data_IF_147831533136
#
_entry.id   IF_147831533136
#
_cell.length_a   1.000
_cell.length_b   1.000
_cell.length_c   1.000
_cell.angle_alpha   90.00
_cell.angle_beta   90.00
_cell.angle_gamma   90.00
#
_symmetry.space_group_name_H-M   'P 1'
#
loop_
_entity.id
_entity.type
_entity.pdbx_description
1 polymer ?
#
# COMPACT_ATOMS: atom_id res chain seq x y z
N UNK A 1 -17.66 -26.39 -25.76
CA UNK A 1 -17.63 -24.91 -25.53
C UNK A 1 -16.51 -24.08 -24.93
N UNK A 2 -15.32 -23.25 -25.43
CA UNK A 2 -14.41 -23.35 -24.48
C UNK A 2 -14.13 -22.22 -23.47
N UNK A 3 -13.78 -22.32 -22.62
CA UNK A 3 -14.32 -21.61 -21.38
C UNK A 3 -13.09 -20.63 -21.14
N UNK A 4 -13.25 -19.35 -21.87
CA UNK A 4 -12.38 -18.16 -21.95
C UNK A 4 -12.26 -17.35 -20.40
N UNK A 5 -11.47 -17.46 -19.53
CA UNK A 5 -10.97 -16.74 -18.20
C UNK A 5 -10.31 -15.90 -18.77
N UNK A 6 -10.23 -14.41 -17.54
CA UNK A 6 -9.22 -14.01 -17.79
C UNK A 6 -8.43 -13.40 -16.11
N UNK A 7 -6.99 -13.47 -16.69
CA UNK A 7 -5.71 -13.48 -15.34
C UNK A 7 -6.25 -11.74 -15.28
N UNK A 8 -6.09 -11.44 -14.41
CA UNK A 8 -5.47 -10.64 -13.77
C UNK A 8 -4.31 -10.22 -12.91
N UNK A 9 -3.71 -9.62 -13.05
CA UNK A 9 -2.51 -9.60 -12.26
C UNK A 9 -2.16 -8.08 -11.45
N UNK A 10 -2.10 -7.82 -10.39
CA UNK A 10 -1.90 -6.62 -9.95
C UNK A 10 -0.45 -6.53 -9.57
N UNK A 11 0.64 -5.63 -10.13
CA UNK A 11 2.05 -5.54 -9.47
C UNK A 11 2.21 -3.90 -8.94
N UNK A 12 1.08 -3.83 -9.11
CA UNK A 12 1.25 -1.85 -8.92
C UNK A 12 1.67 -2.30 -6.72
N UNK A 13 0.94 -2.98 -6.20
CA UNK A 13 1.65 -2.99 -4.74
C UNK A 13 2.75 -3.15 -4.19
N UNK A 14 2.56 -2.47 -2.91
CA UNK A 14 4.15 -2.04 -2.69
C UNK A 14 5.19 -3.49 -2.37
N UNK A 15 6.30 -3.28 -2.55
CA UNK A 15 7.19 -5.06 -2.73
C UNK A 15 7.16 -5.58 -4.21
N UNK A 16 6.43 -4.95 -5.14
CA UNK A 16 6.60 -6.02 -6.22
C UNK A 16 7.04 -4.80 -7.29
N UNK A 17 7.97 -3.77 -7.01
CA UNK A 17 8.14 -2.98 -8.05
C UNK A 17 9.51 -2.15 -7.18
N UNK A 18 10.53 -1.96 -7.59
CA UNK A 18 11.58 -0.66 -7.40
C UNK A 18 10.85 0.38 -7.63
N UNK A 19 10.84 1.32 -6.35
CA UNK A 19 9.83 2.78 -6.60
C UNK A 19 11.23 3.94 -7.56
N UNK A 20 10.73 4.84 -8.56
CA UNK A 20 11.59 5.50 -9.27
C UNK A 20 10.79 7.45 -9.18
N UNK A 21 11.77 8.04 -9.89
CA UNK A 21 11.19 9.34 -9.96
C UNK A 21 9.65 9.45 -10.63
N UNK A 22 9.96 9.10 -11.88
CA UNK A 22 8.82 9.08 -12.89
C UNK A 22 7.90 8.14 -13.33
N UNK A 23 8.30 6.84 -12.93
CA UNK A 23 7.83 4.80 -12.96
C UNK A 23 8.38 4.35 -12.41
N UNK A 24 7.64 3.96 -12.00
CA UNK A 24 8.08 2.19 -11.32
C UNK A 24 8.91 1.22 -11.91
N UNK A 25 10.23 0.61 -11.16
CA UNK A 25 11.06 0.02 -11.93
C UNK A 25 10.45 -1.34 -11.28
N UNK A 26 10.20 -2.38 -12.94
CA UNK A 26 10.34 -3.70 -12.38
C UNK A 26 11.47 -4.52 -11.78
N UNK A 27 11.76 -5.39 -10.72
CA UNK A 27 13.09 -5.84 -10.49
C UNK A 27 12.64 -7.39 -11.39
N UNK A 28 14.46 -8.27 -11.59
CA UNK A 28 13.79 -9.32 -11.69
C UNK A 28 13.17 -10.50 -11.51
N UNK A 29 13.22 -10.08 -9.93
CA UNK A 29 12.36 -10.52 -9.24
C UNK A 29 10.43 -10.70 -9.45
N UNK A 30 10.72 -9.13 -9.59
CA UNK A 30 9.48 -8.61 -9.76
C UNK A 30 8.57 -9.31 -10.83
N UNK A 31 9.56 -9.15 -12.22
CA UNK A 31 9.10 -10.06 -13.73
C UNK A 31 8.56 -11.54 -13.42
N UNK A 32 9.87 -12.45 -12.69
CA UNK A 32 9.78 -13.04 -12.31
C UNK A 32 8.17 -13.67 -11.56
N UNK A 33 7.92 -13.08 -10.89
CA UNK A 33 6.72 -13.38 -10.37
C UNK A 33 5.43 -12.95 -11.14
N UNK A 34 5.38 -12.36 -11.86
CA UNK A 34 4.17 -11.83 -13.05
C UNK A 34 4.31 -13.03 -14.21
N UNK A 35 5.37 -13.36 -14.69
CA UNK A 35 5.65 -14.60 -15.14
C UNK A 35 4.70 -15.82 -14.90
N UNK A 36 5.29 -16.12 -13.32
CA UNK A 36 5.17 -17.08 -13.09
C UNK A 36 3.68 -17.20 -12.75
N UNK A 37 2.67 -16.45 -12.12
CA UNK A 37 1.52 -16.26 -11.88
C UNK A 37 0.83 -16.23 -13.37
N UNK A 38 1.14 -16.20 -14.35
CA UNK A 38 0.42 -16.32 -15.80
C UNK A 38 1.22 -17.31 -16.18
N UNK A 39 1.74 -18.60 -16.07
CA UNK A 39 2.13 -19.43 -16.44
C UNK A 39 1.07 -20.20 -15.27
N UNK A 40 1.13 -19.97 -14.03
CA UNK A 40 0.56 -21.13 -13.41
C UNK A 40 -1.20 -20.66 -13.74
N UNK A 41 -1.59 -19.46 -14.09
CA UNK A 41 -2.95 -18.96 -14.33
C UNK A 41 -4.09 -19.21 -13.34
N UNK A 42 -3.23 -18.48 -12.28
CA UNK A 42 -4.01 -19.00 -10.63
C UNK A 42 -4.39 -17.52 -9.58
N UNK A 43 -5.35 -17.39 -9.32
CA UNK A 43 -5.76 -16.66 -8.51
C UNK A 43 -4.91 -16.48 -7.15
N UNK A 44 -4.30 -15.70 -6.50
CA UNK A 44 -3.16 -15.39 -5.43
C UNK A 44 -3.74 -14.01 -5.03
N UNK A 45 -4.00 -14.58 -3.44
CA UNK A 45 -4.40 -13.44 -2.58
C UNK A 45 -3.78 -12.21 -3.02
N UNK A 46 -4.28 -11.01 -2.97
CA UNK A 46 -4.08 -9.43 -3.25
C UNK A 46 -3.33 -9.45 -4.36
N UNK A 47 -2.85 -10.42 -5.27
CA UNK A 47 -2.29 -10.23 -6.78
C UNK A 47 -2.61 -10.48 -7.62
N UNK A 48 -3.72 -11.35 -8.03
CA UNK A 48 -4.45 -11.59 -9.08
C UNK A 48 -5.83 -12.71 -9.11
N UNK A 49 -6.39 -12.52 -10.07
CA UNK A 49 -7.40 -13.15 -10.12
C UNK A 49 -7.74 -13.56 -11.66
N UNK A 50 -8.51 -14.68 -11.45
CA UNK A 50 -9.03 -15.43 -12.57
C UNK A 50 -10.53 -15.67 -12.63
N UNK A 51 -10.99 -14.33 -13.52
CA UNK A 51 -12.21 -13.78 -13.64
C UNK A 51 -12.98 -14.77 -14.82
N UNK A 52 -14.00 -15.21 -14.45
CA UNK A 52 -14.82 -15.80 -15.55
C UNK A 52 -15.73 -14.03 -16.83
N UNK A 53 -16.02 -14.99 -17.63
CA UNK A 53 -17.09 -13.91 -18.85
C UNK A 53 -18.36 -13.04 -18.76
N UNK A 54 -18.53 -14.23 -17.44
CA UNK A 54 -20.16 -13.95 -16.72
C UNK A 54 -19.57 -12.67 -15.83
N UNK A 55 -18.57 -12.63 -15.05
CA UNK A 55 -18.11 -11.76 -13.98
C UNK A 55 -17.68 -10.35 -14.98
N UNK A 56 -17.43 -10.57 -15.69
CA UNK A 56 -16.55 -9.63 -17.03
C UNK A 56 -17.84 -8.48 -17.69
N UNK A 57 -18.69 -9.86 -17.64
CA UNK A 57 -20.07 -8.48 -17.99
C UNK A 57 -20.87 -8.49 -17.04
N UNK A 58 -21.00 -8.79 -15.81
CA UNK A 58 -21.40 -8.08 -14.26
C UNK A 58 -20.92 -6.32 -14.14
N UNK A 59 -19.55 -6.70 -14.61
CA UNK A 59 -19.22 -5.68 -14.14
C UNK A 59 -18.89 -4.72 -15.74
N UNK A 60 -20.14 -5.05 -16.43
CA UNK A 60 -20.00 -3.92 -17.78
C UNK A 60 -18.92 -3.75 -18.64
N UNK A 61 -18.28 -4.96 -18.51
CA UNK A 61 -16.90 -5.04 -19.77
C UNK A 61 -15.79 -3.97 -19.07
N UNK A 62 -15.67 -3.52 -17.64
CA UNK A 62 -15.11 -2.91 -17.21
C UNK A 62 -13.72 -3.63 -16.29
N UNK A 63 -12.80 -3.38 -16.99
CA UNK A 63 -11.27 -3.97 -16.75
C UNK A 63 -10.54 -3.70 -15.71
N UNK A 64 -10.34 -2.53 -15.18
CA UNK A 64 -9.84 -1.73 -14.15
C UNK A 64 -9.30 -3.09 -12.84
N UNK A 65 -8.07 -2.91 -12.84
CA UNK A 65 -7.98 -4.38 -11.95
C UNK A 65 -7.91 -4.25 -10.80
N UNK A 66 -8.64 -3.10 -9.61
CA UNK A 66 -9.22 -3.34 -8.32
C UNK A 66 -10.92 -3.82 -7.94
N UNK A 67 -11.35 -4.10 -9.61
CA UNK A 67 -12.69 -4.96 -9.62
C UNK A 67 -12.72 -6.21 -9.12
N UNK A 68 -11.23 -7.00 -9.65
CA UNK A 68 -11.20 -8.29 -9.56
C UNK A 68 -10.25 -9.00 -8.68
N UNK A 69 -8.97 -7.70 -8.07
CA UNK A 69 -7.89 -7.85 -7.42
C UNK A 69 -8.18 -6.95 -5.91
N UNK A 70 -8.69 -7.94 -5.13
CA UNK A 70 -8.64 -7.16 -3.86
C UNK A 70 -7.51 -6.81 -2.96
N UNK A 71 -6.72 -5.77 -3.10
CA UNK A 71 -5.76 -5.17 -2.96
C UNK A 71 -5.62 -4.67 -1.57
N UNK A 72 -6.54 -4.79 -0.77
CA UNK A 72 -6.84 -4.25 0.71
C UNK A 72 -5.98 -4.83 1.86
N UNK A 73 -5.28 -4.37 2.42
CA UNK A 73 -4.43 -4.34 3.38
C UNK A 73 -5.47 -3.91 4.54
N UNK A 74 -5.61 -5.33 5.85
CA UNK A 74 -6.20 -4.97 6.54
C UNK A 74 -4.68 -3.71 7.88
N UNK A 75 -5.29 -2.62 8.15
CA UNK A 75 -4.11 -2.08 8.62
C UNK A 75 -3.94 -2.62 10.35
N UNK A 76 -2.62 -2.62 10.53
CA UNK A 76 -2.28 -3.37 11.83
C UNK A 76 -3.42 -2.15 13.19
N UNK A 77 -3.81 -3.03 14.03
CA UNK A 77 -4.50 -2.77 15.10
C UNK A 77 -3.23 -1.48 15.78
N UNK A 78 -3.62 -0.41 15.96
CA UNK A 78 -2.40 0.44 16.46
C UNK A 78 -3.10 0.18 18.15
N UNK A 79 -2.12 0.17 18.72
CA UNK A 79 -1.59 0.27 20.25
C UNK A 79 -1.75 1.71 20.24
N UNK A 80 -3.98 1.62 20.91
CA UNK A 80 -3.86 3.23 21.25
C UNK A 80 -3.43 3.46 23.08
N UNK A 81 -2.55 2.93 23.90
CA UNK A 81 -2.06 2.87 24.46
C UNK A 81 -0.35 3.36 24.58
N UNK A 82 0.41 2.66 23.56
CA UNK A 82 1.42 3.03 22.73
C UNK A 82 1.01 4.42 22.59
N UNK A 83 0.34 4.95 22.10
CA UNK A 83 -0.15 6.33 20.66
C UNK A 83 -0.06 7.63 21.91
N UNK A 84 -1.12 6.96 22.93
CA UNK A 84 -1.25 8.49 23.72
C UNK A 84 0.21 8.21 25.27
N UNK A 85 1.11 7.43 25.21
CA UNK A 85 2.20 7.41 25.69
C UNK A 85 2.96 8.30 24.97
N UNK A 86 3.39 8.39 23.90
CA UNK A 86 3.38 9.29 22.85
C UNK A 86 3.32 10.35 22.40
N UNK A 87 2.18 10.76 22.24
CA UNK A 87 1.53 11.53 22.64
C UNK A 87 1.53 12.39 24.29
N UNK A 88 2.03 11.56 25.10
CA UNK A 88 2.20 12.61 26.56
C UNK A 88 3.78 12.77 26.33
N UNK A 89 4.94 12.28 26.13
CA UNK A 89 5.76 12.25 25.77
C UNK A 89 6.21 13.29 24.98
N UNK A 90 5.38 13.47 23.91
CA UNK A 90 5.97 14.43 22.55
C UNK A 90 5.69 15.87 23.39
N UNK A 91 4.22 15.84 24.29
CA UNK A 91 4.17 17.22 24.94
C UNK A 91 5.17 17.84 26.06
N UNK A 92 5.70 16.80 26.45
CA UNK A 92 6.47 16.88 27.63
C UNK A 92 7.68 17.52 27.15
N UNK A 93 8.31 17.13 25.76
CA UNK A 93 9.07 17.45 24.75
C UNK A 93 9.07 19.23 24.54
N UNK A 94 7.97 19.05 24.14
CA UNK A 94 7.48 20.44 23.78
C UNK A 94 7.49 21.78 24.54
N UNK A 95 6.91 21.35 25.51
CA UNK A 95 7.20 22.49 26.95
C UNK A 95 8.80 22.69 27.56
N UNK A 96 9.45 21.60 27.45
CA UNK A 96 11.27 21.71 27.44
C UNK A 96 11.75 22.71 26.33
N UNK A 97 11.05 22.47 25.02
CA UNK A 97 11.88 23.30 24.09
C UNK A 97 10.95 24.49 24.39
N UNK A 98 9.90 24.91 24.22
CA UNK A 98 9.15 25.99 25.02
C UNK A 98 9.80 27.47 26.00
N UNK A 99 9.88 26.02 26.71
CA UNK A 99 10.53 26.77 28.12
C UNK A 99 12.70 27.43 28.02
N UNK A 100 13.17 26.46 26.94
CA UNK A 100 14.23 26.97 26.63
C UNK A 100 13.95 28.46 25.27
N UNK A 101 12.92 28.15 24.74
CA UNK A 101 12.79 29.59 23.76
C UNK A 101 12.69 30.62 24.67
N UNK A 102 11.84 30.42 25.77
CA UNK A 102 11.59 31.24 26.30
C UNK A 102 12.93 32.21 26.95
N UNK A 103 13.68 31.29 27.78
CA UNK A 103 15.16 31.51 28.64
C UNK A 103 16.22 32.46 27.44
N UNK A 104 15.87 31.70 26.10
CA UNK A 104 16.78 32.76 24.71
C UNK A 104 15.74 34.27 24.28
N UNK A 105 14.83 34.19 24.49
CA UNK A 105 14.25 35.76 24.09
C UNK A 105 14.41 36.15 25.23
N UNK A 106 14.71 35.83 26.98
CA UNK A 106 14.42 36.60 27.98
C UNK A 106 16.44 37.48 27.95
N UNK A 107 17.03 36.56 27.41
CA UNK A 107 18.76 36.69 26.98
C UNK A 107 18.64 37.70 25.95
N UNK A 108 18.08 37.98 24.83
CA UNK A 108 17.87 38.75 23.87
C UNK A 108 17.11 39.98 24.20
N UNK A 109 16.40 40.06 25.46
CA UNK A 109 15.56 41.45 25.83
C UNK A 109 14.70 41.54 25.21
N UNK A 110 13.82 40.31 24.94
CA UNK A 110 12.91 40.52 23.84
C UNK A 110 11.68 39.88 24.77
#
# INVERSE_FOLDING_TARGET
MRIYNILFIDASGEGNYEKDKNQNKLREQDIQRIVETYEKYETVDKYSYVATIDEIKENDYNLNIPRYVDTFEEEELVDMDAVKENIANIKRELQEVERQMERYLEKLGL
#
